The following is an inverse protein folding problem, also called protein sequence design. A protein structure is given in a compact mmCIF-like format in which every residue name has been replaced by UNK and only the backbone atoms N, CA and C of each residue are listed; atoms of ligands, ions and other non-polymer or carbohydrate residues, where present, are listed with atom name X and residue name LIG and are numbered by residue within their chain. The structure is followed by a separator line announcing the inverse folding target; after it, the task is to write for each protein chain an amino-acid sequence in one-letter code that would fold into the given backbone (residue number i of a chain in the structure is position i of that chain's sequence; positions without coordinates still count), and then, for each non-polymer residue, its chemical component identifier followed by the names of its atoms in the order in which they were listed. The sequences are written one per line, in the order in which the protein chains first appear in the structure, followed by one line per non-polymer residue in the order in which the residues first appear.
data_IF_581535410743
#
_entry.id   IF_581535410743
#
_cell.length_a   1.000
_cell.length_b   1.000
_cell.length_c   1.000
_cell.angle_alpha   90.00
_cell.angle_beta   90.00
_cell.angle_gamma   90.00
#
_symmetry.space_group_name_H-M   'P 1'
#
loop_
_entity.id
_entity.type
_entity.pdbx_description
1 polymer ?
#
# COMPACT_ATOMS: atom_id res chain seq x y z
N UNK A 1 23.11 2.29 -18.74
CA UNK A 1 21.88 2.95 -18.38
C UNK A 1 20.93 2.23 -18.54
N UNK A 2 20.43 1.35 -19.52
CA UNK A 2 19.84 0.44 -19.51
C UNK A 2 19.26 -0.54 -18.37
N UNK A 3 20.56 -1.38 -17.95
CA UNK A 3 20.54 -1.86 -16.56
C UNK A 3 19.67 -1.21 -15.78
N UNK A 4 20.12 0.00 -15.31
CA UNK A 4 19.78 0.80 -14.00
C UNK A 4 18.34 0.86 -14.18
N UNK A 5 17.35 1.26 -15.26
CA UNK A 5 16.00 1.49 -15.56
C UNK A 5 15.27 0.29 -15.57
N UNK A 6 15.80 -1.22 -15.89
CA UNK A 6 15.63 -1.83 -15.73
C UNK A 6 15.52 -3.02 -14.19
N UNK A 7 16.42 -2.56 -13.53
CA UNK A 7 16.98 -2.90 -11.98
C UNK A 7 15.97 -1.50 -11.47
N UNK A 8 15.62 -0.54 -11.39
CA UNK A 8 14.29 0.11 -10.96
C UNK A 8 13.20 -0.31 -11.26
N UNK A 9 12.31 -0.57 -12.32
CA UNK A 9 11.19 -1.22 -12.80
C UNK A 9 11.22 -2.76 -11.93
N UNK A 10 12.05 -3.55 -12.00
CA UNK A 10 12.45 -4.68 -10.89
C UNK A 10 12.13 -4.43 -9.31
N UNK A 11 12.76 -3.13 -9.09
CA UNK A 11 12.73 -3.03 -7.39
C UNK A 11 11.01 -2.47 -7.25
N UNK A 12 10.63 -1.69 -8.48
CA UNK A 12 9.05 -1.32 -7.94
C UNK A 12 7.69 -2.59 -7.73
N UNK A 13 8.02 -3.35 -9.14
CA UNK A 13 7.39 -4.74 -8.92
C UNK A 13 7.69 -5.20 -7.92
N UNK A 14 8.22 -5.48 -7.21
CA UNK A 14 8.95 -6.28 -6.16
C UNK A 14 8.42 -5.86 -5.20
N UNK A 15 8.00 -4.02 -4.93
CA UNK A 15 7.51 -3.83 -4.31
C UNK A 15 5.90 -3.80 -3.98
N UNK A 16 5.49 -3.27 -4.84
CA UNK A 16 4.20 -3.67 -5.28
C UNK A 16 3.49 -4.92 -5.31
N UNK A 17 4.54 -6.13 -5.73
CA UNK A 17 3.75 -7.58 -5.20
C UNK A 17 3.87 -8.25 -3.84
N UNK A 18 4.90 -7.66 -2.99
CA UNK A 18 5.26 -7.76 -1.59
C UNK A 18 3.94 -6.91 -1.01
N UNK A 19 3.76 -5.91 -1.23
CA UNK A 19 2.57 -5.31 -0.32
C UNK A 19 1.31 -5.91 -0.95
N UNK A 20 0.97 -6.26 -2.25
CA UNK A 20 -0.64 -6.44 -2.79
C UNK A 20 -0.32 -8.07 -1.78
N UNK A 21 0.46 -9.06 -2.00
CA UNK A 21 0.67 -10.21 -0.64
C UNK A 21 0.50 -9.77 0.90
N UNK A 22 0.82 -8.69 1.01
CA UNK A 22 1.02 -8.42 2.93
C UNK A 22 -0.70 -8.17 2.80
N UNK A 23 -1.40 -7.58 1.51
CA UNK A 23 -3.16 -7.14 1.52
C UNK A 23 -3.23 -8.25 1.22
N UNK A 24 -3.38 -9.52 0.48
CA UNK A 24 -4.21 -10.60 0.99
C UNK A 24 -3.80 -11.35 2.13
N UNK A 25 -2.73 -11.09 3.04
CA UNK A 25 -2.51 -12.06 4.02
C UNK A 25 -2.88 -10.68 5.55
N UNK A 26 -3.45 -9.89 5.05
CA UNK A 26 -3.48 -9.27 6.15
C UNK A 26 -2.96 -8.48 6.86
N UNK A 27 -1.97 -8.39 6.59
CA UNK A 27 -0.37 -8.26 7.51
C UNK A 27 -0.72 -7.03 7.44
N UNK A 28 -1.07 -5.71 8.58
CA UNK A 28 -0.98 -4.64 8.32
C UNK A 28 0.55 -3.65 8.38
N UNK A 29 0.99 -4.16 9.45
CA UNK A 29 2.35 -3.45 9.65
C UNK A 29 3.30 -3.96 7.94
N UNK A 30 3.31 -4.92 7.23
CA UNK A 30 3.72 -5.19 5.85
C UNK A 30 3.40 -3.85 4.67
N UNK A 31 1.85 -4.02 5.28
CA UNK A 31 1.21 -3.01 3.94
C UNK A 31 1.46 -1.53 4.25
N UNK A 32 1.82 -0.80 5.31
CA UNK A 32 2.07 1.07 5.64
C UNK A 32 3.73 0.78 5.73
N UNK A 33 4.63 -0.64 5.41
CA UNK A 33 5.91 -0.06 5.99
C UNK A 33 6.71 0.44 4.76
N UNK A 34 6.09 0.55 3.52
CA UNK A 34 6.82 1.17 2.57
C UNK A 34 6.65 2.48 1.97
N UNK A 35 5.36 2.73 3.12
CA UNK A 35 4.78 4.10 2.74
C UNK A 35 5.12 5.57 3.34
N UNK A 36 5.02 6.19 2.68
CA UNK A 36 5.32 8.01 3.21
C UNK A 36 4.62 7.99 4.28
N UNK A 37 4.83 9.00 5.40
CA UNK A 37 4.50 9.34 7.02
C UNK A 37 3.68 9.91 6.45
N UNK A 38 3.87 11.38 5.12
CA UNK A 38 2.80 12.26 4.61
C UNK A 38 2.19 11.55 3.85
N UNK A 39 1.67 10.64 3.15
CA UNK A 39 0.73 9.79 2.27
C UNK A 39 -0.40 11.01 2.22
N UNK A 40 -0.88 11.25 0.57
CA UNK A 40 -2.36 11.45 0.23
C UNK A 40 -2.60 10.22 -0.54
N UNK A 41 -3.75 9.45 0.03
CA UNK A 41 -4.59 8.82 -0.81
C UNK A 41 -6.05 9.08 -1.14
N UNK A 42 -6.26 9.32 -1.94
CA UNK A 42 -7.59 9.23 -2.79
C UNK A 42 -8.36 7.56 -2.81
N UNK A 43 -9.40 7.44 -1.97
CA UNK A 43 -9.45 6.10 -1.87
C UNK A 43 -11.24 5.67 -2.65
N UNK A 44 -11.48 4.93 -3.41
CA UNK A 44 -13.00 4.56 -3.98
C UNK A 44 -14.39 4.54 -2.58
N UNK A 45 -14.58 3.79 -1.84
CA UNK A 45 -15.23 3.87 -0.46
C UNK A 45 -15.22 5.33 0.14
N UNK A 46 -15.87 5.85 0.67
CA UNK A 46 -15.56 7.08 1.37
C UNK A 46 -15.03 6.45 2.42
N UNK A 47 -14.55 7.14 3.51
CA UNK A 47 -13.55 8.54 2.66
C UNK A 47 -12.85 8.99 1.59
N UNK A 48 -13.28 9.48 0.81
CA UNK A 48 -12.55 9.67 -0.47
C UNK A 48 -11.21 10.28 -0.98
N UNK A 49 -10.75 11.02 0.72
CA UNK A 49 -9.52 10.84 0.75
C UNK A 49 -8.75 10.76 2.18
N UNK A 50 -7.63 10.04 2.03
CA UNK A 50 -6.66 9.99 3.83
C UNK A 50 -5.36 11.23 3.40
N UNK A 51 -5.31 11.47 4.96
CA UNK A 51 -4.03 12.15 4.58
C UNK A 51 -2.91 11.38 5.49
N UNK A 52 -1.79 10.93 5.66
CA UNK A 52 -0.88 10.74 6.64
C UNK A 52 -1.21 9.24 6.60
N UNK A 53 -0.06 8.83 7.13
CA UNK A 53 -0.32 7.01 7.72
C UNK A 53 -1.13 6.44 8.52
N UNK A 54 -1.07 7.59 9.50
CA UNK A 54 -2.24 6.77 10.85
C UNK A 54 -3.98 6.71 9.83
N UNK A 55 -4.16 8.05 8.66
CA UNK A 55 -5.38 7.59 8.80
C UNK A 55 -5.59 6.53 7.55
N UNK A 56 -4.38 6.19 6.82
CA UNK A 56 -4.49 5.39 6.02
C UNK A 56 -4.30 3.79 7.02
N UNK A 57 -3.82 3.70 7.76
CA UNK A 57 -3.88 2.71 8.82
C UNK A 57 -5.34 1.86 9.19
N UNK A 58 -5.78 2.87 9.48
CA UNK A 58 -6.78 2.52 10.13
C UNK A 58 -8.17 2.74 9.13
N UNK A 59 -8.15 2.84 7.71
CA UNK A 59 -8.93 2.79 6.53
C UNK A 59 -8.85 0.78 6.51
N UNK A 60 -7.64 0.12 6.57
CA UNK A 60 -7.78 -0.98 6.32
C UNK A 60 -8.06 -2.20 7.09
N UNK A 61 -9.00 -1.68 8.41
CA UNK A 61 -9.86 -2.37 9.14
C UNK A 61 -11.33 -2.86 8.66
N UNK A 62 -11.91 -1.86 8.21
CA UNK A 62 -13.72 -2.29 7.61
C UNK A 62 -13.13 -2.58 6.57
N UNK A 63 -12.02 -2.38 5.19
CA UNK A 63 -11.47 -3.12 4.38
C UNK A 63 -11.25 -4.48 4.05
N UNK A 64 -11.28 -5.07 5.11
CA UNK A 64 -10.76 -6.54 5.78
C UNK A 64 -11.91 -7.11 5.74
N UNK A 65 -13.19 -6.49 6.09
CA UNK A 65 -14.05 -6.68 6.72
C UNK A 65 -14.70 -7.71 5.05
N UNK A 66 -14.55 -7.35 4.40
CA UNK A 66 -14.99 -7.85 2.84
C UNK A 66 -13.89 -9.07 1.91
N UNK A 67 -12.82 -8.93 3.09
CA UNK A 67 -12.21 -10.35 2.45
C UNK A 67 -12.95 -11.38 3.06
N UNK A 68 -13.83 -12.32 2.24
CA UNK A 68 -14.37 -14.13 2.73
C UNK A 68 -13.38 -14.62 2.18
#
# INVERSE_FOLDING_TARGET
MENTERDAEAHIQALIERWANAVQQQDLETIIADHATDLLMFDVPPPNELSGIGAYRDSWGPFFEHFK
#
